data_IF_762752801049
#
_entry.id   IF_762752801049
#
_cell.length_a   1.000
_cell.length_b   1.000
_cell.length_c   1.000
_cell.angle_alpha   90.00
_cell.angle_beta   90.00
_cell.angle_gamma   90.00
#
_symmetry.space_group_name_H-M   'P 1'
#
loop_
_entity.id
_entity.type
_entity.pdbx_description
1 polymer ?
#
# COMPACT_ATOMS: atom_id res chain seq x y z
N UNK A 1 -1.54 -21.60 3.74
CA UNK A 1 -0.45 -21.23 3.26
C UNK A 1 0.30 -21.17 2.44
N UNK A 2 0.23 -19.77 1.90
CA UNK A 2 1.44 -20.14 0.53
C UNK A 2 2.85 -19.51 0.47
N UNK A 3 3.52 -19.71 -0.14
CA UNK A 3 5.00 -19.57 -0.75
C UNK A 3 4.86 -18.38 -1.42
N UNK A 4 5.87 -17.22 -1.70
CA UNK A 4 6.05 -16.55 -2.17
C UNK A 4 6.15 -16.83 -4.04
N UNK A 5 6.66 -18.00 -4.14
CA UNK A 5 6.61 -18.58 -5.63
C UNK A 5 5.28 -18.97 -5.56
N UNK A 6 4.32 -20.14 -5.04
CA UNK A 6 2.81 -20.31 -5.41
C UNK A 6 2.12 -18.74 -5.71
N UNK A 7 1.96 -17.77 -4.95
CA UNK A 7 1.47 -16.68 -4.92
C UNK A 7 1.83 -15.97 -6.20
N UNK A 8 3.38 -15.67 -6.52
CA UNK A 8 3.85 -15.40 -8.08
C UNK A 8 2.92 -16.17 -9.23
N UNK A 9 2.84 -17.14 -8.86
CA UNK A 9 2.04 -18.23 -9.89
C UNK A 9 1.14 -17.94 -10.35
N UNK A 10 0.06 -17.64 -8.85
CA UNK A 10 -1.48 -17.55 -8.75
C UNK A 10 -1.70 -15.63 -10.10
N UNK A 11 -0.18 -14.60 -9.51
CA UNK A 11 -0.76 -13.74 -10.37
C UNK A 11 0.18 -13.13 -11.27
N UNK A 12 0.54 -14.32 -12.08
CA UNK A 12 1.12 -13.96 -13.40
C UNK A 12 2.71 -13.10 -13.00
N UNK A 13 3.21 -12.83 -11.84
CA UNK A 13 4.23 -11.68 -12.01
C UNK A 13 5.56 -12.53 -11.63
N UNK A 14 6.50 -11.56 -10.86
CA UNK A 14 7.80 -12.65 -10.96
C UNK A 14 7.73 -12.72 -9.29
N UNK A 15 8.56 -13.85 -8.94
CA UNK A 15 8.57 -14.07 -7.39
C UNK A 15 9.36 -13.02 -6.78
N UNK A 16 10.46 -12.38 -6.78
CA UNK A 16 10.74 -11.20 -6.48
C UNK A 16 10.28 -10.02 -5.93
N UNK A 17 9.38 -9.61 -6.72
CA UNK A 17 8.22 -8.42 -6.86
C UNK A 17 7.29 -8.99 -5.83
N UNK A 18 6.67 -9.86 -5.87
CA UNK A 18 5.79 -10.49 -4.41
C UNK A 18 6.71 -10.79 -3.20
N UNK A 19 7.70 -11.05 -3.52
CA UNK A 19 9.02 -11.12 -2.04
C UNK A 19 8.61 -9.96 -1.34
N UNK A 20 9.09 -8.58 -1.84
CA UNK A 20 9.18 -7.60 -2.02
C UNK A 20 7.95 -6.59 -1.47
N UNK A 21 6.72 -6.67 -2.05
CA UNK A 21 5.47 -6.38 -1.76
C UNK A 21 5.20 -7.07 -0.21
N UNK A 22 5.07 -8.28 0.16
CA UNK A 22 4.30 -9.19 1.14
C UNK A 22 5.88 -8.75 2.50
N UNK A 23 6.98 -8.14 1.90
CA UNK A 23 7.87 -7.86 2.63
C UNK A 23 7.43 -6.57 3.48
N UNK A 24 7.27 -5.51 2.55
CA UNK A 24 6.46 -4.43 3.63
C UNK A 24 5.33 -4.69 4.32
N UNK A 25 4.38 -5.56 3.83
CA UNK A 25 3.00 -6.09 4.62
C UNK A 25 3.75 -6.56 5.71
N UNK A 26 4.67 -7.68 5.99
CA UNK A 26 4.87 -7.87 6.93
C UNK A 26 5.78 -7.18 7.97
N UNK A 27 6.30 -5.93 7.48
CA UNK A 27 6.99 -4.65 8.17
C UNK A 27 6.12 -4.06 8.96
N UNK A 28 4.78 -3.51 7.81
CA UNK A 28 3.61 -3.48 8.70
C UNK A 28 2.71 -3.76 9.74
N UNK A 29 3.52 -5.31 9.88
CA UNK A 29 2.13 -6.07 11.12
C UNK A 29 1.27 -6.79 10.48
N UNK A 30 0.86 -6.75 8.85
CA UNK A 30 -0.06 -7.29 8.64
C UNK A 30 -0.13 -8.37 7.97
N UNK A 31 1.71 -9.27 7.80
CA UNK A 31 1.86 -10.60 6.97
C UNK A 31 2.86 -11.20 8.41
N UNK A 32 2.63 -11.82 8.46
CA UNK A 32 3.47 -13.07 9.01
C UNK A 32 4.59 -14.01 8.20
N UNK A 33 5.98 -14.15 8.61
CA UNK A 33 6.54 -15.42 7.27
C UNK A 33 6.86 -16.49 8.28
N UNK A 34 6.50 -17.59 8.36
CA UNK A 34 7.40 -18.91 8.89
C UNK A 34 8.30 -19.29 8.20
N UNK A 35 9.08 -19.84 8.88
CA UNK A 35 10.57 -20.67 8.23
C UNK A 35 10.54 -21.84 7.93
N UNK A 36 11.24 -22.49 7.15
CA UNK A 36 11.27 -23.71 7.20
C UNK A 36 10.77 -24.61 5.59
N UNK A 37 10.63 -25.69 5.26
CA UNK A 37 10.58 -26.44 3.97
C UNK A 37 9.05 -26.18 3.57
N UNK A 38 7.99 -26.01 4.88
CA UNK A 38 6.44 -25.78 4.18
C UNK A 38 6.42 -24.60 4.78
N UNK A 39 7.32 -23.38 5.17
CA UNK A 39 7.20 -21.87 5.19
C UNK A 39 6.70 -21.07 4.34
N UNK A 40 5.91 -20.34 4.57
CA UNK A 40 4.71 -19.29 3.81
C UNK A 40 4.50 -18.28 4.67
N UNK A 41 3.18 -17.47 3.68
CA UNK A 41 3.08 -16.12 4.16
C UNK A 41 1.44 -16.46 5.09
N UNK A 42 1.15 -15.74 6.10
CA UNK A 42 -0.02 -16.01 6.62
C UNK A 42 -0.90 -14.28 7.23
N UNK A 43 -1.45 -13.95 7.12
CA UNK A 43 -2.25 -13.17 7.32
C UNK A 43 -1.61 -12.72 9.45
N UNK A 44 -1.37 -11.93 9.57
CA UNK A 44 -0.68 -11.31 11.37
C UNK A 44 -1.74 -11.89 12.30
N UNK A 45 -3.26 -11.04 11.39
CA UNK A 45 -4.39 -10.19 12.22
C UNK A 45 -5.49 -10.67 11.43
N UNK A 46 -7.01 -11.03 11.94
CA UNK A 46 -8.01 -11.45 11.42
C UNK A 46 -8.51 -10.27 10.07
N UNK A 47 -8.91 -11.17 9.13
CA UNK A 47 -9.45 -10.64 7.80
C UNK A 47 -10.13 -9.55 7.72
N UNK A 48 -11.39 -9.38 9.01
CA UNK A 48 -12.47 -8.72 9.46
C UNK A 48 -11.52 -7.18 10.06
N UNK A 49 -10.11 -7.21 10.39
CA UNK A 49 -9.53 -6.40 11.14
C UNK A 49 -7.95 -5.90 10.04
N UNK A 50 -8.43 -6.22 9.31
CA UNK A 50 -7.34 -5.79 8.13
C UNK A 50 -8.10 -4.32 6.81
N UNK A 51 -7.89 -3.22 7.15
CA UNK A 51 -8.93 -2.50 6.20
C UNK A 51 -7.58 -2.82 4.77
N UNK A 52 -8.40 -2.25 3.72
CA UNK A 52 -7.44 -1.94 2.83
C UNK A 52 -7.01 -0.84 3.02
N UNK A 53 -7.46 0.27 3.60
CA UNK A 53 -6.45 1.03 4.06
C UNK A 53 -4.97 1.14 4.69
N UNK A 54 -5.44 -0.25 5.61
CA UNK A 54 -4.06 -0.55 6.13
C UNK A 54 -2.57 -1.19 5.08
N UNK A 55 -3.31 -1.89 4.05
CA UNK A 55 -2.65 -2.02 2.91
C UNK A 55 -2.31 -1.38 1.98
N UNK A 56 -3.00 0.13 1.82
CA UNK A 56 -2.38 1.00 0.94
C UNK A 56 -0.99 1.83 2.05
N UNK A 57 -1.36 1.66 3.28
CA UNK A 57 -0.63 2.34 3.66
C UNK A 57 0.75 1.74 4.07
N UNK A 58 0.58 0.56 4.09
CA UNK A 58 1.63 -0.59 4.44
C UNK A 58 2.81 -0.81 3.15
N UNK A 59 2.14 -0.10 1.98
CA UNK A 59 2.91 -0.34 0.56
C UNK A 59 3.62 1.28 0.43
N UNK A 60 3.15 2.11 1.17
CA UNK A 60 3.85 3.25 0.64
C UNK A 60 3.59 4.10 -0.16
N UNK A 61 2.65 3.42 -0.72
CA UNK A 61 2.22 4.07 -1.85
C UNK A 61 1.37 5.62 -1.76
N UNK A 62 1.47 6.76 -2.57
CA UNK A 62 0.72 7.63 -2.49
C UNK A 62 0.21 8.21 -3.76
N UNK A 63 -0.80 9.06 -3.75
CA UNK A 63 -1.23 9.56 -4.83
C UNK A 63 -0.25 11.40 -4.80
N UNK A 64 0.11 12.01 -4.17
CA UNK A 64 0.92 12.52 -3.63
C UNK A 64 2.42 11.94 -4.09
N UNK A 65 2.76 11.80 -5.41
CA UNK A 65 3.99 11.11 -5.69
C UNK A 65 5.09 12.30 -5.69
N UNK A 66 5.89 11.70 -4.60
CA UNK A 66 7.18 12.69 -4.70
C UNK A 66 7.72 13.20 -5.47
N UNK A 67 7.12 14.63 -6.03
CA UNK A 67 7.60 15.55 -7.26
C UNK A 67 8.73 15.77 -6.36
N UNK A 68 10.20 16.02 -7.15
CA UNK A 68 11.26 16.68 -6.97
C UNK A 68 10.86 17.90 -6.59
N UNK A 69 11.48 18.97 -4.99
CA UNK A 69 11.36 20.44 -5.59
C UNK A 69 12.25 20.39 -6.24
N UNK A 70 11.99 20.57 -7.56
CA UNK A 70 12.47 20.83 -8.81
C UNK A 70 12.61 22.41 -8.47
N UNK A 71 13.28 23.05 -8.98
CA UNK A 71 13.86 24.82 -9.40
C UNK A 71 13.20 25.39 -8.44
N UNK A 72 13.14 26.55 -7.60
CA UNK A 72 13.73 27.94 -7.16
C UNK A 72 12.43 28.31 -7.94
N UNK A 73 11.22 28.31 -7.72
CA UNK A 73 10.01 28.97 -8.20
C UNK A 73 10.03 30.71 -7.42
N UNK A 74 10.94 31.23 -8.51
CA UNK A 74 10.79 32.62 -7.92
C UNK A 74 9.23 33.38 -8.35
N UNK A 75 8.58 33.11 -8.85
CA UNK A 75 7.53 33.67 -8.97
C UNK A 75 6.20 33.09 -7.79
N UNK A 76 5.55 34.02 -7.05
CA UNK A 76 4.61 34.14 -5.90
C UNK A 76 3.35 33.39 -6.47
N UNK A 77 3.10 33.59 -7.38
CA UNK A 77 1.99 33.00 -8.34
C UNK A 77 2.39 31.29 -8.60
N UNK A 78 3.39 30.95 -8.63
CA UNK A 78 4.01 29.57 -8.77
C UNK A 78 3.53 29.06 -7.88
N UNK A 79 4.42 29.61 -6.40
CA UNK A 79 4.21 28.68 -5.58
C UNK A 79 3.19 28.69 -5.07
N UNK A 80 2.07 30.05 -5.16
CA UNK A 80 0.50 29.67 -4.69
C UNK A 80 -0.04 28.60 -5.25
N UNK A 81 0.18 28.62 -6.57
CA UNK A 81 -0.25 27.72 -7.22
C UNK A 81 -0.07 25.98 -6.87
N UNK A 82 1.36 25.58 -6.65
CA UNK A 82 1.84 24.54 -6.31
C UNK A 82 1.34 23.94 -4.91
N UNK A 83 1.10 25.06 -3.84
CA UNK A 83 0.77 24.89 -2.85
C UNK A 83 -0.49 24.46 -2.69
N UNK A 84 -1.02 25.24 -3.64
CA UNK A 84 -2.76 24.91 -3.98
C UNK A 84 -3.24 23.75 -4.47
N UNK A 85 -2.48 23.45 -5.38
CA UNK A 85 -2.60 21.70 -5.78
C UNK A 85 -2.32 20.76 -4.85
N UNK A 86 -1.21 21.09 -4.40
CA UNK A 86 -0.51 19.76 -3.20
C UNK A 86 -2.05 19.72 -2.21
N UNK A 87 -2.18 20.74 -2.04
CA UNK A 87 -3.35 20.58 -0.65
C UNK A 87 -4.69 19.95 -1.05
N UNK A 88 -4.82 19.88 -2.52
CA UNK A 88 -5.85 19.53 -3.08
C UNK A 88 -5.68 17.73 -3.10
N UNK A 89 -4.48 17.63 -3.67
CA UNK A 89 -3.85 15.71 -3.44
C UNK A 89 -3.85 15.38 -1.94
N UNK A 90 -3.59 16.34 -1.22
CA UNK A 90 -3.65 15.26 0.04
C UNK A 90 -4.85 15.34 0.35
N UNK A 91 -5.73 16.22 0.44
CA UNK A 91 -7.20 16.10 1.04
C UNK A 91 -8.01 15.18 0.10
N UNK A 92 -7.55 14.88 -1.41
CA UNK A 92 -8.23 13.24 -1.97
C UNK A 92 -7.46 12.09 -1.52
N UNK A 93 -6.35 12.28 -1.20
CA UNK A 93 -5.82 10.84 -0.58
C UNK A 93 -6.24 10.80 0.83
N UNK A 94 -6.69 11.62 1.18
CA UNK A 94 -7.27 11.10 2.56
C UNK A 94 -8.35 11.06 2.59
N UNK A 95 -9.32 11.31 1.70
CA UNK A 95 -10.98 10.84 1.55
C UNK A 95 -10.62 9.56 0.67
N UNK A 96 -9.55 8.92 0.43
CA UNK A 96 -9.12 7.96 -0.36
C UNK A 96 -8.97 6.87 0.90
N UNK A 97 -8.09 7.05 1.83
CA UNK A 97 -7.61 6.45 2.76
C UNK A 97 -8.77 6.31 3.89
N UNK A 98 -9.77 6.90 3.64
CA UNK A 98 -10.97 7.11 4.68
C UNK A 98 -12.02 5.79 4.02
N UNK A 99 -11.77 6.02 2.51
CA UNK A 99 -13.44 5.09 1.77
C UNK A 99 -12.33 3.41 1.69
N UNK A 100 -10.74 3.80 1.53
CA UNK A 100 -10.23 2.10 1.74
C UNK A 100 -10.79 1.59 3.14
N UNK A 101 -10.82 2.41 4.32
CA UNK A 101 -10.59 1.92 5.48
C UNK A 101 -11.88 1.42 6.42
N UNK A 102 -13.13 2.10 5.00
CA UNK A 102 -14.65 0.92 5.03
C UNK A 102 -14.59 -0.45 4.65
N UNK A 103 -13.55 -0.89 3.78
CA UNK A 103 -13.11 -2.23 3.50
C UNK A 103 -12.43 -3.30 3.74
N UNK A 104 -12.85 -4.30 4.43
CA UNK A 104 -11.84 -5.04 5.03
C UNK A 104 -11.63 -6.16 4.24
N UNK A 105 -10.07 -6.95 4.89
CA UNK A 105 -9.47 -8.44 3.33
C UNK A 105 -11.09 -9.04 3.50
N UNK A 106 -11.80 -9.39 4.69
CA UNK A 106 -12.96 -10.31 4.79
C UNK A 106 -13.90 -9.93 3.64
N UNK A 107 -14.48 -8.63 3.37
CA UNK A 107 -15.12 -8.40 2.21
C UNK A 107 -15.13 -8.47 0.82
N UNK A 108 -13.85 -8.59 0.36
CA UNK A 108 -13.22 -9.29 -0.85
C UNK A 108 -13.44 -10.17 -1.08
N UNK A 109 -13.39 -11.29 -0.32
CA UNK A 109 -13.64 -12.75 -0.16
C UNK A 109 -15.42 -13.30 -0.88
N UNK A 110 -16.39 -12.19 -0.47
CA UNK A 110 -17.57 -12.32 -0.55
C UNK A 110 -18.27 -11.74 -1.89
N UNK A 111 -17.16 -11.32 -3.01
CA UNK A 111 -17.51 -10.81 -4.65
C UNK A 111 -17.01 -12.11 -5.34
#
# INVERSE_FOLDING_TARGET
MLTSAEIATHVGTNPVVVRRVLGRLREAGLLISEKGHAGGWRLARSPEVITLADVYIALDESIVAAGSPDHNLSCSVENALHSRVAGILQQTEMALIEQLGKTTIADVHDD
#
